data_IF_476561486951
#
_entry.id   IF_476561486951
#
_cell.length_a   1.000
_cell.length_b   1.000
_cell.length_c   1.000
_cell.angle_alpha   90.00
_cell.angle_beta   90.00
_cell.angle_gamma   90.00
#
_symmetry.space_group_name_H-M   'P 1'
#
loop_
_entity.id
_entity.type
_entity.pdbx_description
1 polymer ?
#
# COMPACT_ATOMS: atom_id res chain seq x y z
N UNK A 1 1.52 20.90 -12.15
CA UNK A 1 1.02 21.50 -10.26
C UNK A 1 0.76 20.14 -9.97
N UNK A 2 0.89 19.45 -8.93
CA UNK A 2 -0.09 18.37 -8.36
C UNK A 2 -1.50 18.91 -8.66
N UNK A 3 -2.53 18.37 -8.81
CA UNK A 3 -3.97 18.19 -8.77
C UNK A 3 -4.48 18.94 -7.09
N UNK A 4 -3.63 17.72 -5.96
CA UNK A 4 -3.76 18.03 -4.69
C UNK A 4 -3.05 18.98 -4.42
N UNK A 5 -3.22 19.83 -3.45
CA UNK A 5 -2.13 21.01 -3.01
C UNK A 5 -1.25 19.86 -1.98
N UNK A 6 -1.81 19.18 -0.74
CA UNK A 6 -1.34 18.36 -0.05
C UNK A 6 -0.69 16.97 -0.62
N UNK A 7 -0.65 16.78 -1.60
CA UNK A 7 0.56 15.91 -2.28
C UNK A 7 1.92 15.60 -1.44
N UNK A 8 2.18 14.62 -1.16
CA UNK A 8 3.70 14.75 -0.14
C UNK A 8 4.42 14.54 -0.80
N UNK A 9 5.75 14.89 -0.93
CA UNK A 9 6.95 14.54 -1.76
C UNK A 9 7.52 13.43 -1.28
N UNK A 10 8.50 12.73 -1.99
CA UNK A 10 9.05 11.54 -2.08
C UNK A 10 9.93 11.91 -0.59
N UNK A 11 10.29 12.60 0.24
CA UNK A 11 11.27 12.93 1.14
C UNK A 11 10.41 12.58 2.50
N UNK A 12 8.98 13.32 2.09
CA UNK A 12 7.82 13.28 3.29
C UNK A 12 7.39 11.88 3.34
N UNK A 13 7.49 10.86 1.88
CA UNK A 13 7.20 9.46 2.14
C UNK A 13 8.07 8.94 3.04
N UNK A 14 9.48 8.70 2.69
CA UNK A 14 9.85 8.21 3.07
C UNK A 14 10.37 8.22 4.75
N UNK A 15 10.06 9.81 5.18
CA UNK A 15 10.30 10.04 6.64
C UNK A 15 8.66 9.11 7.08
N UNK A 16 7.93 9.53 6.70
CA UNK A 16 6.39 8.93 7.39
C UNK A 16 6.14 7.38 7.03
N UNK A 17 6.86 6.99 6.49
CA UNK A 17 7.00 4.99 6.23
C UNK A 17 8.50 4.64 5.98
N UNK A 18 9.27 4.72 7.09
CA UNK A 18 10.50 4.72 7.05
C UNK A 18 10.84 2.92 6.29
N UNK A 19 9.96 1.92 6.45
CA UNK A 19 10.82 0.81 5.98
C UNK A 19 10.70 0.94 4.44
N UNK A 20 10.20 2.59 3.85
CA UNK A 20 10.77 2.00 2.27
C UNK A 20 11.77 3.21 2.09
N UNK A 21 12.50 3.99 3.18
CA UNK A 21 13.41 4.91 3.00
C UNK A 21 14.82 4.42 1.79
N UNK A 22 14.89 3.44 2.38
CA UNK A 22 16.37 2.39 1.11
C UNK A 22 16.25 3.25 -0.12
N UNK A 23 17.06 3.92 -0.80
CA UNK A 23 16.46 4.46 -2.11
C UNK A 23 17.15 2.95 -2.85
N UNK A 24 18.11 2.45 -2.80
CA UNK A 24 18.49 1.49 -3.32
C UNK A 24 17.78 0.37 -3.51
N UNK A 25 17.00 -0.15 -2.97
CA UNK A 25 15.51 -0.85 -2.50
C UNK A 25 14.58 0.12 -3.07
N UNK A 26 14.18 0.91 -2.98
CA UNK A 26 12.80 1.65 -3.19
C UNK A 26 12.92 3.08 -4.31
N UNK A 27 13.33 2.61 -5.14
CA UNK A 27 14.01 3.73 -6.32
C UNK A 27 13.08 4.86 -6.63
N UNK A 28 13.92 6.21 -5.90
CA UNK A 28 12.85 7.52 -6.10
C UNK A 28 12.17 7.73 -7.18
N UNK A 29 12.32 6.96 -8.47
CA UNK A 29 11.18 6.89 -9.86
C UNK A 29 10.09 6.46 -9.33
N UNK A 30 10.34 5.10 -8.88
CA UNK A 30 9.09 4.52 -8.87
C UNK A 30 8.15 4.81 -7.21
N UNK A 31 8.75 5.09 -6.53
CA UNK A 31 7.75 6.09 -5.44
C UNK A 31 6.92 7.33 -6.06
N UNK A 32 7.53 8.08 -6.72
CA UNK A 32 7.26 9.44 -7.38
C UNK A 32 6.41 8.98 -8.57
N UNK A 33 6.67 7.73 -9.15
CA UNK A 33 5.19 7.45 -10.39
C UNK A 33 3.81 6.99 -9.16
N UNK A 34 4.00 6.43 -8.16
CA UNK A 34 2.63 6.18 -7.20
C UNK A 34 2.17 7.46 -6.51
N UNK A 35 3.33 8.13 -6.43
CA UNK A 35 2.49 9.55 -5.76
C UNK A 35 1.61 10.08 -7.06
N UNK A 36 2.18 10.50 -8.38
CA UNK A 36 1.63 10.82 -9.13
C UNK A 36 -0.01 10.34 -9.85
N UNK A 37 0.23 8.39 -9.61
CA UNK A 37 -1.00 8.45 -9.18
C UNK A 37 -1.94 8.27 -8.93
N UNK A 38 -1.58 8.48 -6.98
CA UNK A 38 -2.32 8.75 -6.10
C UNK A 38 -2.73 9.95 -5.97
N UNK A 39 -2.34 11.08 -6.91
CA UNK A 39 -2.97 12.49 -7.23
C UNK A 39 -3.94 12.21 -8.21
N UNK A 40 -4.12 11.49 -9.33
CA UNK A 40 -4.89 11.59 -10.48
C UNK A 40 -5.80 10.86 -9.45
N UNK A 41 -6.05 9.60 -8.53
CA UNK A 41 -6.87 8.92 -8.41
C UNK A 41 -7.75 9.36 -7.05
N UNK A 42 -7.08 10.31 -6.34
CA UNK A 42 -7.12 10.93 -4.94
C UNK A 42 -7.58 11.93 -4.90
N UNK A 43 -8.41 12.37 -4.02
CA UNK A 43 -8.95 13.91 -3.83
C UNK A 43 -8.95 14.42 -2.97
N UNK A 44 -8.09 15.31 -2.09
CA UNK A 44 -7.79 16.18 -0.67
C UNK A 44 -9.59 17.24 -0.49
N UNK A 45 -10.47 16.80 -1.26
CA UNK A 45 -11.71 17.57 -1.31
C UNK A 45 -12.45 16.17 -0.58
N UNK A 46 -11.90 15.16 -0.62
CA UNK A 46 -12.74 13.82 0.39
C UNK A 46 -12.29 13.98 1.63
N UNK A 47 -11.00 13.55 1.39
CA UNK A 47 -10.07 13.08 2.97
C UNK A 47 -9.54 14.74 3.63
N UNK A 48 -9.75 15.59 2.71
CA UNK A 48 -9.42 16.67 3.61
C UNK A 48 -7.68 17.14 3.51
N UNK A 49 -7.39 18.41 3.45
CA UNK A 49 -5.86 18.31 3.39
C UNK A 49 -5.35 17.96 4.45
N UNK A 50 -5.05 17.55 5.73
CA UNK A 50 -4.97 17.04 6.78
C UNK A 50 -4.14 15.71 6.56
N UNK A 51 -5.41 14.80 5.91
CA UNK A 51 -5.37 13.13 6.15
C UNK A 51 -4.70 13.01 4.55
N UNK A 52 -4.74 13.61 3.75
CA UNK A 52 -4.92 13.27 2.28
C UNK A 52 -3.40 12.98 2.11
N UNK A 53 -2.12 13.34 2.57
CA UNK A 53 -0.81 12.81 3.22
C UNK A 53 -0.77 11.62 3.58
N UNK A 54 -1.28 11.18 4.05
CA UNK A 54 -1.39 9.57 4.87
C UNK A 54 -1.70 8.68 3.80
N UNK A 55 -3.30 8.97 3.52
CA UNK A 55 -4.07 8.16 2.44
C UNK A 55 -3.21 8.03 1.12
N UNK A 56 -2.79 8.57 0.34
CA UNK A 56 -1.39 9.36 -0.31
C UNK A 56 -0.21 7.67 -0.20
N UNK A 57 0.09 8.22 1.18
CA UNK A 57 1.38 7.57 1.75
C UNK A 57 0.92 5.93 1.80
N UNK A 58 -0.24 4.89 2.01
CA UNK A 58 -1.02 4.33 2.03
C UNK A 58 -1.25 3.58 0.83
N UNK A 59 -1.42 4.01 0.28
CA UNK A 59 -1.71 3.56 -1.63
C UNK A 59 -0.21 3.68 -2.35
N UNK A 60 0.86 4.61 -1.75
CA UNK A 60 2.03 4.26 -2.54
C UNK A 60 3.02 3.33 -1.23
N UNK A 61 3.02 2.81 -0.49
CA UNK A 61 3.26 1.73 0.47
C UNK A 61 2.58 0.69 0.31
N UNK A 62 1.31 0.39 -0.22
CA UNK A 62 0.63 -1.11 -0.71
C UNK A 62 1.60 -0.88 -2.44
N UNK A 63 1.79 -0.50 -3.39
CA UNK A 63 2.36 -0.73 -4.36
C UNK A 63 3.99 -0.68 -4.22
N UNK A 64 4.49 -0.16 -3.42
CA UNK A 64 5.76 -0.29 -3.04
C UNK A 64 6.20 -1.90 -2.28
N UNK A 65 5.48 -2.85 -1.65
CA UNK A 65 5.03 -3.44 -0.90
C UNK A 65 5.47 -5.03 -2.08
N UNK A 66 4.30 -4.34 -2.92
CA UNK A 66 3.70 -5.06 -4.18
C UNK A 66 4.93 -5.06 -5.00
N UNK A 67 5.65 -4.19 -5.55
CA UNK A 67 6.81 -3.83 -6.27
C UNK A 67 7.81 -4.50 -5.79
N UNK A 68 8.37 -4.65 -4.15
CA UNK A 68 9.31 -5.23 -3.65
C UNK A 68 9.15 -6.92 -3.43
N UNK A 69 8.25 -7.28 -3.66
CA UNK A 69 7.64 -9.28 -4.08
C UNK A 69 7.77 -9.45 -5.27
N UNK A 70 8.04 -8.50 -6.12
CA UNK A 70 7.68 -8.85 -7.41
C UNK A 70 9.35 -8.71 -8.07
N UNK A 71 10.43 -7.81 -7.63
CA UNK A 71 11.26 -7.78 -7.48
C UNK A 71 12.43 -8.71 -6.71
N UNK A 72 12.01 -9.32 -5.86
CA UNK A 72 12.35 -10.64 -5.12
C UNK A 72 11.86 -11.77 -6.02
N UNK A 73 10.76 -11.78 -6.61
CA UNK A 73 10.53 -12.97 -7.23
C UNK A 73 11.48 -13.17 -8.43
N UNK A 74 11.38 -12.01 -9.44
CA UNK A 74 12.09 -12.10 -10.27
C UNK A 74 13.59 -12.46 -10.36
N UNK A 75 14.22 -11.68 -9.21
CA UNK A 75 15.89 -12.20 -9.08
C UNK A 75 16.30 -13.90 -8.21
N UNK A 76 14.57 -14.29 -8.26
CA UNK A 76 14.43 -15.74 -7.71
C UNK A 76 14.08 -16.36 -9.11
N UNK A 77 14.05 -16.34 -10.42
CA UNK A 77 13.63 -16.68 -11.83
C UNK A 77 12.52 -17.06 -11.86
N UNK A 78 11.75 -16.55 -10.62
CA UNK A 78 10.17 -16.57 -11.20
C UNK A 78 9.22 -15.04 -11.82
N UNK A 79 8.32 -14.96 -12.23
CA UNK A 79 7.40 -14.15 -12.92
C UNK A 79 7.25 -13.11 -11.79
N UNK A 80 7.86 -12.09 -12.02
CA UNK A 80 6.62 -10.97 -11.87
C UNK A 80 5.55 -10.65 -12.11
N UNK A 81 4.78 -10.17 -10.96
CA UNK A 81 3.52 -9.56 -10.59
C UNK A 81 2.11 -10.34 -10.61
N UNK A 82 2.56 -11.97 -9.88
CA UNK A 82 1.97 -12.86 -9.37
C UNK A 82 0.87 -12.37 -8.38
N UNK A 83 -0.32 -12.39 -8.24
CA UNK A 83 -1.81 -12.08 -7.77
C UNK A 83 -1.77 -13.15 -6.78
N UNK A 84 -0.78 -13.91 -5.84
CA UNK A 84 -0.79 -14.12 -4.85
C UNK A 84 -1.21 -13.35 -3.61
N UNK A 85 -2.35 -13.92 -2.98
CA UNK A 85 -3.24 -13.42 -2.04
C UNK A 85 -2.12 -12.95 -0.62
N UNK A 86 -2.23 -12.72 0.44
CA UNK A 86 -1.62 -12.46 1.49
C UNK A 86 -0.94 -13.95 1.67
N UNK A 87 -0.02 -13.75 2.32
CA UNK A 87 1.08 -15.50 2.62
C UNK A 87 0.41 -15.72 3.63
N UNK A 88 -0.13 -16.88 3.69
CA UNK A 88 -0.94 -17.94 4.90
C UNK A 88 0.04 -18.83 5.35
N UNK A 89 0.62 -18.83 4.98
CA UNK A 89 1.98 -20.12 5.31
C UNK A 89 3.14 -19.90 4.30
N UNK A 90 4.08 -20.25 5.38
CA UNK A 90 5.48 -20.26 5.36
C UNK A 90 6.06 -21.80 5.68
N UNK A 91 6.91 -22.64 4.73
CA UNK A 91 7.25 -23.84 5.38
C UNK A 91 8.73 -23.90 5.20
N UNK A 92 9.93 -24.13 6.73
CA UNK A 92 11.24 -24.55 5.93
C UNK A 92 11.69 -25.37 6.76
N UNK A 93 12.06 -26.66 5.69
CA UNK A 93 12.14 -28.23 6.46
C UNK A 93 11.22 -28.23 7.27
N UNK A 94 10.88 -28.26 8.87
CA UNK A 94 10.14 -29.16 9.48
C UNK A 94 9.27 -27.75 10.61
N UNK A 95 9.91 -26.99 10.08
CA UNK A 95 9.28 -25.67 10.39
C UNK A 95 8.27 -25.18 9.80
N UNK A 96 6.94 -24.99 10.38
CA UNK A 96 6.05 -24.02 9.63
C UNK A 96 5.44 -23.12 10.14
N UNK A 97 5.12 -21.92 9.91
CA UNK A 97 4.64 -20.85 10.23
C UNK A 97 3.13 -20.31 9.26
N UNK A 98 2.17 -20.47 9.94
CA UNK A 98 0.48 -20.88 9.18
C UNK A 98 0.25 -18.87 9.66
N UNK A 99 -0.41 -17.89 9.44
CA UNK A 99 -1.02 -17.01 9.59
C UNK A 99 -2.10 -16.89 9.56
N UNK A 100 -3.13 -17.06 10.03
CA UNK A 100 -5.09 -17.02 10.23
C UNK A 100 -5.06 -15.42 9.73
N UNK A 101 -5.02 -14.84 8.42
CA UNK A 101 -5.31 -13.79 7.88
C UNK A 101 -7.23 -13.29 7.77
N UNK A 102 -7.66 -14.30 8.67
CA UNK A 102 -9.48 -14.42 7.93
C UNK A 102 -10.10 -13.46 9.17
N UNK A 103 -9.20 -13.36 10.08
CA UNK A 103 -9.66 -12.22 11.04
C UNK A 103 -10.13 -11.05 10.89
N UNK A 104 -9.03 -10.19 9.95
CA UNK A 104 -8.17 -8.95 9.78
C UNK A 104 -8.26 -8.55 8.28
N UNK A 105 -8.72 -9.22 7.53
CA UNK A 105 -8.91 -9.09 5.96
C UNK A 105 -10.28 -8.93 5.81
N UNK A 106 -10.87 -7.77 5.22
CA UNK A 106 -12.36 -7.98 5.01
C UNK A 106 -12.89 -8.61 3.60
N UNK A 107 -13.46 -9.15 3.10
CA UNK A 107 -13.57 -9.86 1.82
C UNK A 107 -13.99 -9.03 0.53
N UNK A 108 -14.21 -7.88 0.73
CA UNK A 108 -14.61 -6.84 0.27
C UNK A 108 -13.41 -6.02 -0.50
N UNK A 109 -12.49 -6.07 0.02
CA UNK A 109 -11.17 -5.19 0.04
C UNK A 109 -10.57 -5.98 -1.33
N UNK A 110 -10.34 -7.09 -2.03
CA UNK A 110 -9.92 -7.44 -3.20
C UNK A 110 -8.58 -7.56 -3.18
N UNK A 111 -8.09 -6.44 -3.99
CA UNK A 111 -6.22 -6.44 -4.45
C UNK A 111 -6.17 -5.68 -3.24
N UNK A 112 -6.42 -4.91 -2.80
CA UNK A 112 -6.33 -4.07 -1.10
C UNK A 112 -5.80 -4.80 -0.08
N UNK A 113 -6.38 -6.25 -0.32
CA UNK A 113 -6.22 -6.98 0.60
C UNK A 113 -4.70 -7.79 0.81
N UNK A 114 -4.02 -7.70 -0.20
CA UNK A 114 -2.87 -7.92 -0.56
C UNK A 114 -1.72 -7.28 0.56
N UNK A 115 -2.16 -6.62 0.93
CA UNK A 115 -0.65 -5.80 1.85
C UNK A 115 -1.58 -5.15 2.49
N UNK A 116 -1.08 -5.54 4.21
CA UNK A 116 -1.49 -4.41 5.20
C UNK A 116 -1.83 -2.95 5.21
N UNK A 117 -0.79 -2.45 4.43
CA UNK A 117 -0.87 -0.72 4.05
C UNK A 117 -2.51 -0.63 2.92
N UNK A 118 -3.05 -1.23 1.93
CA UNK A 118 -3.59 -1.70 1.32
C UNK A 118 -4.72 -1.60 1.58
N UNK A 119 -5.03 -2.91 2.61
CA UNK A 119 -6.22 -3.34 3.69
C UNK A 119 -7.05 -1.50 4.77
N UNK A 120 -5.78 -1.15 5.07
CA UNK A 120 -5.87 -0.13 6.03
C UNK A 120 -6.29 0.89 4.86
N UNK A 121 -5.73 1.27 4.17
CA UNK A 121 -6.05 1.95 2.58
C UNK A 121 -7.62 1.99 2.55
N UNK A 122 -8.36 1.13 1.89
CA UNK A 122 -9.55 0.46 2.11
C UNK A 122 -10.53 0.89 2.78
N UNK A 123 -10.08 0.63 3.98
CA UNK A 123 -10.40 0.53 5.24
C UNK A 123 -10.80 2.05 5.64
N UNK A 124 -9.98 2.90 5.00
CA UNK A 124 -10.53 4.43 5.79
C UNK A 124 -10.93 4.78 4.24
N UNK A 125 -10.67 4.67 3.27
CA UNK A 125 -11.31 5.43 2.45
C UNK A 125 -12.68 5.13 2.36
N UNK A 126 -13.27 3.99 2.36
CA UNK A 126 -14.78 3.89 2.39
C UNK A 126 -15.62 3.79 3.59
N UNK A 127 -14.74 4.94 4.84
CA UNK A 127 -15.57 5.48 5.59
C UNK A 127 -15.66 6.45 5.10
N UNK A 128 -15.16 7.48 4.46
CA UNK A 128 -15.19 9.30 3.64
C UNK A 128 -16.50 8.58 2.31
N UNK A 129 -16.80 7.80 2.50
CA UNK A 129 -18.39 7.72 1.30
C UNK A 129 -19.44 6.71 2.09
N UNK A 130 -19.37 6.45 3.27
CA UNK A 130 -20.71 5.87 3.95
C UNK A 130 -21.09 6.99 5.37
N UNK A 131 -20.57 7.86 5.47
CA UNK A 131 -20.04 8.94 6.59
C UNK A 131 -19.70 8.03 7.78
N UNK A 132 -19.88 8.92 9.08
CA UNK A 132 -19.45 8.01 9.89
C UNK A 132 -20.41 7.22 10.77
N UNK A 133 -19.84 5.99 11.21
CA UNK A 133 -20.24 4.56 11.30
C UNK A 133 -21.66 4.63 12.49
N UNK A 134 -22.90 4.48 11.61
CA UNK A 134 -23.86 4.67 12.31
C UNK A 134 -24.22 3.63 13.32
N UNK A 135 -24.58 3.55 14.70
CA UNK A 135 -24.75 2.92 15.78
C UNK A 135 -26.06 2.41 15.44
#
# INVERSE_FOLDING_TARGET
>A
MPKNQSLPAVSDFRRDFPQFADPAKYPEAQIQFRLNLADELLTENVTGKKLFPYFAGLFVAHYMTLWAADSRAMLAGGPGGSTNGVQSSKSVDKVSVSYDTSATLNPDEGFWNNTRYGAEFYQLITMFGAGGRQL
#
